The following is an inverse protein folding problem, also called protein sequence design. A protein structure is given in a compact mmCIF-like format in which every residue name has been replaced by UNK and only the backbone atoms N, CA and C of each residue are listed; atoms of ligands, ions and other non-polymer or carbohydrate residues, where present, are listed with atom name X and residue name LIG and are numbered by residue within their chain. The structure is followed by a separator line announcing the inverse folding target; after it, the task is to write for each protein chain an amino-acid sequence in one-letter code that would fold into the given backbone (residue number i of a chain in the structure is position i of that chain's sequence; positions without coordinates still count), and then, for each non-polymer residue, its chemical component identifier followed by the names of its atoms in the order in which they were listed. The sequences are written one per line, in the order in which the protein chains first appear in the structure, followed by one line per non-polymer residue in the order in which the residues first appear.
data_IF_647185209359
#
_entry.id   IF_647185209359
#
_cell.length_a   1.000
_cell.length_b   1.000
_cell.length_c   1.000
_cell.angle_alpha   90.00
_cell.angle_beta   90.00
_cell.angle_gamma   90.00
#
_symmetry.space_group_name_H-M   'P 1'
#
loop_
_entity.id
_entity.type
_entity.pdbx_description
1 polymer ?
#
# COMPACT_ATOMS: atom_id res chain seq x y z
N UNK A 1 2.56 -8.64 11.37
CA UNK A 1 1.56 -9.02 12.06
C UNK A 1 0.26 -8.21 11.92
N UNK A 2 -0.61 -8.72 11.29
CA UNK A 2 -1.72 -7.79 11.24
C UNK A 2 -2.64 -7.54 12.09
N UNK A 3 -3.15 -5.95 12.45
CA UNK A 3 -4.48 -6.14 12.94
C UNK A 3 -5.65 -6.65 12.92
N UNK A 4 -6.51 -6.66 13.72
CA UNK A 4 -7.98 -7.27 13.55
C UNK A 4 -8.43 -6.16 12.31
N UNK A 5 -7.90 -5.00 12.73
CA UNK A 5 -8.58 -3.83 12.14
C UNK A 5 -8.46 -3.78 10.36
N UNK A 6 -6.71 -3.99 10.22
CA UNK A 6 -6.15 -4.39 9.07
C UNK A 6 -7.16 -5.37 8.21
N UNK A 7 -7.08 -6.57 8.66
CA UNK A 7 -7.70 -8.03 8.41
C UNK A 7 -9.11 -7.87 7.68
N UNK A 8 -9.72 -6.79 8.92
CA UNK A 8 -11.34 -6.76 7.98
C UNK A 8 -11.39 -5.69 6.72
N UNK A 9 -10.87 -4.81 6.75
CA UNK A 9 -10.37 -3.73 5.68
C UNK A 9 -9.67 -4.71 4.35
N UNK A 10 -8.64 -5.33 4.70
CA UNK A 10 -8.58 -6.26 3.31
C UNK A 10 -9.57 -7.11 2.84
N UNK A 11 -10.40 -7.64 3.59
CA UNK A 11 -11.47 -8.40 3.11
C UNK A 11 -12.20 -7.74 2.48
N UNK A 12 -12.51 -6.89 3.11
CA UNK A 12 -13.58 -5.86 2.53
C UNK A 12 -13.54 -4.97 1.10
N UNK A 13 -11.79 -4.82 0.51
CA UNK A 13 -11.41 -4.41 -0.38
C UNK A 13 -10.79 -5.20 -1.20
N UNK A 14 -10.82 -6.24 -0.94
CA UNK A 14 -10.35 -7.44 -1.92
C UNK A 14 -8.77 -7.31 -2.04
N UNK A 15 -8.28 -6.74 -1.36
CA UNK A 15 -6.80 -6.79 -0.84
C UNK A 15 -6.01 -8.24 -0.48
N UNK A 16 -5.33 -8.83 -0.73
CA UNK A 16 -4.90 -10.17 -0.90
C UNK A 16 -3.68 -9.86 -0.26
N UNK A 17 -3.14 -11.16 0.29
CA UNK A 17 -1.87 -11.12 0.79
C UNK A 17 -0.79 -11.07 -0.09
N UNK A 18 -1.12 -11.66 -1.82
CA UNK A 18 0.31 -11.00 -2.48
C UNK A 18 0.13 -9.37 -2.27
N UNK A 19 -0.66 -8.74 -2.73
CA UNK A 19 -0.50 -7.40 -2.78
C UNK A 19 0.26 -6.73 -1.36
N UNK A 20 -0.02 -6.97 -0.60
CA UNK A 20 0.58 -6.78 1.00
C UNK A 20 2.06 -7.14 1.00
N UNK A 21 2.38 -8.08 0.31
CA UNK A 21 3.34 -8.89 -0.01
C UNK A 21 4.66 -7.64 -0.86
N UNK A 22 3.91 -6.99 -1.63
CA UNK A 22 4.71 -6.52 -2.93
C UNK A 22 4.38 -5.13 -2.10
N UNK A 23 3.66 -4.55 -1.46
CA UNK A 23 3.59 -3.23 -1.24
C UNK A 23 4.97 -3.58 0.42
N UNK A 24 5.27 -4.37 1.04
CA UNK A 24 6.67 -4.48 2.05
C UNK A 24 7.50 -4.97 1.05
N UNK A 25 8.01 -4.99 -0.06
CA UNK A 25 8.80 -5.86 -0.87
C UNK A 25 9.30 -4.43 -1.59
N UNK A 26 8.39 -3.50 -2.71
CA UNK A 26 8.65 -2.99 -3.40
C UNK A 26 8.17 -0.96 -2.85
N UNK A 27 7.03 -1.21 -1.82
CA UNK A 27 6.64 0.10 -1.69
C UNK A 27 7.27 1.22 -0.70
N UNK A 28 7.68 1.91 -1.32
CA UNK A 28 8.06 3.16 -1.01
C UNK A 28 7.50 3.77 0.41
N UNK A 29 8.30 4.01 1.28
CA UNK A 29 8.08 4.59 2.66
C UNK A 29 7.39 6.02 2.56
N UNK A 30 6.18 6.52 3.19
CA UNK A 30 6.55 7.69 3.51
C UNK A 30 5.97 8.03 4.88
N UNK A 31 6.68 8.77 5.75
CA UNK A 31 6.25 9.50 6.84
C UNK A 31 4.78 9.79 6.97
N UNK A 32 4.30 9.38 8.15
CA UNK A 32 2.41 9.43 8.41
C UNK A 32 2.46 10.00 10.15
N UNK A 33 0.92 10.55 10.40
CA UNK A 33 1.23 11.25 11.79
C UNK A 33 1.28 9.54 13.00
N UNK A 34 1.40 9.61 14.27
CA UNK A 34 1.24 9.15 15.55
C UNK A 34 2.32 8.08 15.37
N UNK A 35 3.72 8.33 14.76
CA UNK A 35 4.98 6.79 14.70
C UNK A 35 4.40 6.24 13.53
N UNK A 36 3.26 6.23 12.58
CA UNK A 36 3.49 5.49 11.52
C UNK A 36 3.84 5.56 10.54
N UNK A 37 4.08 4.79 9.60
CA UNK A 37 4.28 5.22 7.81
C UNK A 37 3.23 4.18 6.81
N UNK A 38 3.27 5.42 5.66
CA UNK A 38 2.68 4.70 4.45
C UNK A 38 3.04 4.20 3.57
N UNK A 39 2.77 2.88 3.06
CA UNK A 39 3.59 2.33 2.18
C UNK A 39 2.60 2.06 1.12
N UNK A 40 3.25 2.43 -0.08
CA UNK A 40 2.35 2.55 -1.49
C UNK A 40 3.09 2.40 -2.57
N UNK A 41 2.59 2.07 -4.02
CA UNK A 41 3.47 2.01 -4.76
C UNK A 41 3.62 3.04 -5.77
N UNK A 42 5.07 3.18 -5.62
CA UNK A 42 4.91 4.55 -6.60
C UNK A 42 6.02 4.32 -7.77
N UNK A 43 5.57 5.24 -9.10
CA UNK A 43 6.47 5.04 -10.25
C UNK A 43 7.57 4.52 -10.12
N UNK A 44 8.29 4.80 -9.46
CA UNK A 44 9.52 3.66 -8.81
C UNK A 44 9.26 2.63 -8.47
N UNK A 45 8.72 2.55 -7.89
CA UNK A 45 8.24 0.95 -7.30
C UNK A 45 7.45 0.10 -8.59
N UNK A 46 6.79 0.51 -9.15
CA UNK A 46 6.21 -0.05 -10.35
C UNK A 46 6.98 -0.16 -11.65
N UNK A 47 8.30 0.38 -11.68
CA UNK A 47 9.17 0.23 -12.81
C UNK A 47 9.86 -0.76 -12.18
N UNK A 48 10.22 -0.93 -10.70
CA UNK A 48 11.25 -2.03 -10.05
C UNK A 48 10.23 -3.02 -10.39
N UNK A 49 9.36 -2.97 -10.10
CA UNK A 49 8.41 -4.12 -10.52
C UNK A 49 8.20 -4.84 -12.05
N UNK A 50 8.21 -3.75 -12.68
CA UNK A 50 8.10 -4.40 -14.41
C UNK A 50 9.07 -4.86 -14.70
N UNK A 51 10.44 -4.33 -14.33
CA UNK A 51 11.37 -5.33 -14.63
C UNK A 51 11.25 -6.38 -14.08
N UNK A 52 11.32 -6.90 -12.41
CA UNK A 52 11.23 -8.18 -12.26
C UNK A 52 10.09 -8.98 -12.69
N UNK A 53 9.02 -8.87 -13.29
CA UNK A 53 7.68 -9.39 -13.58
C UNK A 53 7.46 -8.76 -14.97
N UNK A 54 7.79 -7.97 -15.81
CA UNK A 54 7.07 -7.72 -16.82
C UNK A 54 6.09 -7.18 -16.91
N UNK A 55 6.01 -6.15 -18.05
CA UNK A 55 4.73 -5.22 -18.32
C UNK A 55 3.58 -5.53 -18.42
N UNK A 56 3.33 -7.09 -18.60
CA UNK A 56 2.11 -8.17 -18.47
C UNK A 56 1.59 -7.77 -17.15
N UNK A 57 2.53 -8.34 -16.18
CA UNK A 57 2.33 -8.38 -14.84
C UNK A 57 1.67 -6.81 -14.32
N UNK A 58 2.51 -6.16 -14.46
CA UNK A 58 1.53 -4.78 -14.43
C UNK A 58 0.17 -4.30 -14.87
N UNK A 59 0.40 -4.40 -15.83
CA UNK A 59 -0.94 -4.49 -16.65
C UNK A 59 -2.06 -4.97 -15.80
N UNK A 60 -2.53 -6.24 -15.87
CA UNK A 60 -2.98 -7.24 -14.66
C UNK A 60 -3.29 -6.73 -13.72
N UNK A 61 -2.33 -6.22 -12.98
CA UNK A 61 -2.75 -5.96 -11.69
C UNK A 61 -2.63 -4.54 -11.39
N UNK A 62 -2.66 -3.20 -12.11
CA UNK A 62 -3.16 -1.93 -12.51
C UNK A 62 -3.87 -1.78 -11.07
N UNK A 63 -4.88 -2.27 -10.77
CA UNK A 63 -6.30 -2.28 -9.86
C UNK A 63 -5.41 -2.30 -8.66
N UNK A 64 -4.58 -3.36 -8.53
CA UNK A 64 -4.20 -3.55 -6.74
C UNK A 64 -3.01 -2.54 -6.60
N UNK A 65 -2.09 -1.69 -7.98
CA UNK A 65 -0.79 -1.20 -7.59
C UNK A 65 -1.82 0.37 -7.62
N UNK A 66 -2.82 0.85 -6.85
CA UNK A 66 -3.43 1.60 -6.07
C UNK A 66 -3.60 1.65 -4.69
N UNK A 67 -3.11 0.11 -3.94
CA UNK A 67 -2.82 -0.21 -2.13
C UNK A 67 -1.78 0.34 -1.92
N UNK A 68 -2.10 0.73 -0.81
CA UNK A 68 -1.52 1.18 0.49
C UNK A 68 -1.48 0.83 1.41
N UNK A 69 -0.54 0.33 2.67
CA UNK A 69 -0.51 0.05 3.91
C UNK A 69 -0.18 1.10 4.64
N UNK A 70 -1.29 1.37 5.81
CA UNK A 70 0.03 1.52 6.69
C UNK A 70 0.08 0.88 8.10
N UNK A 71 1.43 1.50 8.51
CA UNK A 71 1.97 0.12 9.49
C UNK A 71 2.89 1.07 10.87
N UNK A 72 2.71 0.46 11.49
CA UNK A 72 3.61 1.36 12.96
C UNK A 72 4.64 1.47 12.72
N UNK A 73 5.37 2.60 13.45
CA UNK A 73 7.26 2.30 12.87
C UNK A 73 7.70 1.55 14.07
N UNK A 74 7.05 1.32 15.18
CA UNK A 74 7.89 0.87 16.28
C UNK A 74 7.99 -0.58 16.37
N UNK A 75 6.87 -1.55 15.66
CA UNK A 75 6.50 -3.01 15.77
C UNK A 75 6.75 -3.36 13.94
N UNK A 76 6.29 -2.81 13.08
CA UNK A 76 5.83 -2.98 11.37
C UNK A 76 4.55 -3.78 11.52
N UNK A 77 3.67 -3.74 12.98
CA UNK A 77 2.28 -4.03 12.78
C UNK A 77 1.25 -3.42 11.55
N UNK A 78 0.85 -3.78 11.07
CA UNK A 78 0.05 -3.42 9.88
C UNK A 78 -1.34 -2.90 10.49
N UNK A 79 -1.38 -1.25 10.35
CA UNK A 79 -3.02 -0.95 11.14
C UNK A 79 -4.20 -0.43 9.91
N UNK A 80 -3.90 -0.47 8.90
CA UNK A 80 -5.16 -0.49 7.91
C UNK A 80 -4.35 -0.61 6.43
N UNK A 81 -5.14 -1.42 6.02
CA UNK A 81 -5.02 -1.36 4.17
C UNK A 81 -5.55 -0.73 3.63
N UNK A 82 -5.64 -0.14 2.34
CA UNK A 82 -6.75 0.85 1.71
C UNK A 82 -5.89 0.82 0.09
N UNK A 83 -7.18 0.91 -0.69
CA UNK A 83 -6.94 1.38 -2.47
C UNK A 83 -7.28 2.58 -2.37
N UNK A 84 -6.66 3.27 -3.36
CA UNK A 84 -6.91 4.86 -3.75
C UNK A 84 -8.12 4.51 -5.10
N UNK A 85 -9.25 5.65 -5.07
CA UNK A 85 -10.29 5.65 -6.02
C UNK A 85 -9.16 5.56 -7.45
N UNK A 86 -9.98 5.61 -8.92
CA UNK A 86 -9.38 5.74 -9.86
C UNK A 86 -8.52 7.37 -10.29
N UNK A 87 -7.44 7.47 -10.53
CA UNK A 87 -6.27 8.57 -10.88
C UNK A 87 -6.05 9.16 -9.91
N UNK A 88 -6.26 8.88 -8.50
CA UNK A 88 -5.73 9.26 -7.50
C UNK A 88 -4.20 8.84 -7.01
N UNK A 89 -3.66 9.98 -6.94
CA UNK A 89 -1.98 9.78 -6.07
C UNK A 89 -2.13 9.88 -4.83
N UNK A 90 -1.17 9.22 -4.23
CA UNK A 90 -0.74 9.64 -2.43
C UNK A 90 0.07 10.32 -2.26
N UNK A 91 -0.65 11.75 -2.60
CA UNK A 91 0.42 13.26 -2.48
C UNK A 91 0.46 13.27 -0.54
N UNK A 92 1.78 13.99 0.06
CA UNK A 92 2.13 14.74 1.20
C UNK A 92 0.65 14.88 2.03
N UNK A 93 -0.08 15.62 1.36
CA UNK A 93 -1.35 16.14 2.47
C UNK A 93 -2.68 15.00 2.65
N UNK A 94 -2.37 13.81 1.57
CA UNK A 94 -3.27 13.07 1.63
C UNK A 94 -2.93 11.64 2.50
N UNK A 95 -1.46 11.54 2.70
CA UNK A 95 -1.20 10.77 3.95
C UNK A 95 -1.84 10.59 4.97
N UNK A 96 -1.82 12.34 4.99
CA UNK A 96 -2.35 12.45 6.80
C UNK A 96 -3.71 12.53 6.82
N UNK A 97 -4.80 12.43 5.95
CA UNK A 97 -5.77 12.29 6.10
C UNK A 97 -6.29 10.82 5.86
N UNK A 98 -5.01 9.56 6.32
CA UNK A 98 -5.66 8.40 5.95
C UNK A 98 -5.71 7.86 7.29
N UNK A 99 -5.84 8.31 8.48
CA UNK A 99 -5.61 8.26 9.69
C UNK A 99 -7.05 8.51 10.44
N UNK A 100 -8.40 8.87 9.35
CA UNK A 100 -9.77 9.01 10.41
C UNK A 100 -10.67 7.86 9.24
#
# INVERSE_FOLDING_TARGET
MKTKHAEVRAQQRGINDGVEHLLQVYGEVRPATHGCVVRFFSKKSIKEMEADFGHVFIAKNHENLRSYLIESRADRAIVTVGKLYQNQRLTKSKVNRLYH
#
